data_IF_430054639027
#
_entry.id   IF_430054639027
#
_cell.length_a   1.000
_cell.length_b   1.000
_cell.length_c   1.000
_cell.angle_alpha   90.00
_cell.angle_beta   90.00
_cell.angle_gamma   90.00
#
_symmetry.space_group_name_H-M   'P 1'
#
loop_
_entity.id
_entity.type
_entity.pdbx_description
1 polymer ?
#
# COMPACT_ATOMS: atom_id res chain seq x y z
N UNK A 1 0.11 -3.37 -50.75
CA UNK A 1 0.20 -2.47 -49.88
C UNK A 1 0.75 -3.89 -48.39
N UNK A 2 1.42 -3.46 -47.64
CA UNK A 2 1.63 -4.38 -46.91
C UNK A 2 1.63 -4.45 -44.98
N UNK A 3 0.59 -4.88 -44.36
CA UNK A 3 0.23 -4.25 -43.26
C UNK A 3 1.24 -4.99 -42.07
N UNK A 4 2.09 -4.75 -42.17
CA UNK A 4 3.49 -5.40 -41.32
C UNK A 4 3.33 -4.07 -40.06
N UNK A 5 2.48 -3.69 -39.76
CA UNK A 5 2.54 -2.22 -38.88
C UNK A 5 1.70 -2.27 -37.76
N UNK A 6 1.09 -3.30 -37.31
CA UNK A 6 0.09 -3.57 -36.15
C UNK A 6 0.85 -4.16 -34.68
N UNK A 7 1.59 -4.65 -34.66
CA UNK A 7 2.37 -4.88 -33.23
C UNK A 7 3.68 -4.52 -32.98
N UNK A 8 3.53 -3.54 -31.92
CA UNK A 8 4.85 -3.00 -30.80
C UNK A 8 4.35 -1.94 -30.67
N UNK A 9 4.35 -1.47 -29.14
CA UNK A 9 4.65 -2.75 -27.34
C UNK A 9 3.42 -1.70 -26.64
N UNK A 10 2.54 -1.71 -26.04
CA UNK A 10 2.33 -1.42 -25.26
C UNK A 10 3.20 -1.09 -23.94
N UNK A 11 4.49 0.01 -23.80
CA UNK A 11 5.10 0.20 -22.78
C UNK A 11 4.21 0.16 -21.36
N UNK A 12 3.69 -1.27 -21.17
CA UNK A 12 3.33 -1.09 -19.53
C UNK A 12 4.56 -0.94 -18.48
N UNK A 13 4.84 0.07 -18.05
CA UNK A 13 6.07 0.30 -17.35
C UNK A 13 5.57 -0.40 -16.08
N UNK A 14 6.05 -2.11 -16.15
CA UNK A 14 5.95 -2.35 -14.83
C UNK A 14 6.16 -1.82 -13.83
N UNK A 15 5.91 -1.41 -12.37
CA UNK A 15 6.01 -1.11 -11.64
C UNK A 15 6.99 -2.13 -10.50
N UNK A 16 8.39 -1.89 -10.88
CA UNK A 16 9.15 -2.68 -9.79
C UNK A 16 8.65 -2.48 -8.38
N UNK A 17 8.51 -4.35 -8.43
CA UNK A 17 8.12 -4.65 -7.11
C UNK A 17 9.18 -4.06 -6.03
N UNK A 18 9.03 -3.44 -4.68
CA UNK A 18 9.78 -3.22 -3.84
C UNK A 18 9.60 -4.82 -2.84
N UNK A 19 10.62 -5.23 -2.68
CA UNK A 19 10.43 -6.15 -1.58
C UNK A 19 10.83 -6.01 -0.28
N UNK A 20 9.48 -5.44 0.30
CA UNK A 20 9.25 -4.94 1.51
C UNK A 20 8.79 -6.22 2.56
N UNK A 21 8.90 -6.41 4.03
CA UNK A 21 8.94 -7.28 4.26
C UNK A 21 7.94 -6.94 4.90
N UNK A 22 6.80 -7.63 5.59
CA UNK A 22 5.44 -7.10 5.92
C UNK A 22 5.37 -6.23 7.45
N UNK A 23 6.11 -6.65 8.24
CA UNK A 23 6.19 -5.54 9.73
C UNK A 23 6.84 -4.64 8.74
N UNK A 24 7.75 -3.89 7.54
CA UNK A 24 7.66 -2.40 7.35
C UNK A 24 6.68 -1.96 6.66
N UNK A 25 5.61 -2.26 6.42
CA UNK A 25 4.29 -2.06 5.76
C UNK A 25 2.63 -1.49 7.02
N UNK A 26 2.11 -1.01 6.46
CA UNK A 26 0.99 -0.44 7.19
C UNK A 26 -0.47 -0.36 6.24
N UNK A 27 -1.57 -1.24 6.29
CA UNK A 27 -2.68 -1.21 5.40
C UNK A 27 -3.82 -1.03 6.10
N UNK A 28 -4.46 0.57 5.61
CA UNK A 28 -5.37 1.36 6.16
C UNK A 28 -6.75 1.11 5.40
N UNK A 29 -7.77 0.58 5.85
CA UNK A 29 -8.94 -0.05 5.60
C UNK A 29 -10.36 0.48 6.10
N UNK A 30 -11.25 0.90 5.18
CA UNK A 30 -12.15 1.39 5.54
C UNK A 30 -13.86 0.44 5.76
N UNK A 31 -13.43 -0.26 4.67
CA UNK A 31 -14.47 -1.47 5.13
C UNK A 31 -13.74 -2.58 5.71
N UNK A 32 -12.77 -2.67 6.31
CA UNK A 32 -12.13 -3.95 7.44
C UNK A 32 -12.32 -5.27 6.46
N UNK A 33 -12.72 -5.63 5.79
CA UNK A 33 -12.46 -6.95 5.06
C UNK A 33 -11.07 -7.25 4.68
N UNK A 34 -10.39 -6.22 3.97
CA UNK A 34 -9.11 -6.86 4.31
C UNK A 34 -7.95 -6.60 5.01
N UNK A 35 -8.65 -6.23 6.05
CA UNK A 35 -7.51 -6.05 7.60
C UNK A 35 -7.30 -7.31 7.75
N UNK A 36 -8.34 -8.26 8.34
CA UNK A 36 -7.71 -9.96 8.44
C UNK A 36 -7.23 -10.78 7.83
N UNK A 37 -6.65 -10.50 6.37
CA UNK A 37 -6.04 -10.87 5.82
C UNK A 37 -4.42 -10.15 5.74
N UNK A 38 -4.40 -8.72 6.15
CA UNK A 38 -2.99 -8.31 6.15
C UNK A 38 -2.51 -8.55 7.46
N UNK A 39 -3.32 -8.53 8.20
CA UNK A 39 -3.06 -8.53 9.74
C UNK A 39 -2.34 -10.08 9.78
N UNK A 40 -2.86 -11.07 9.33
CA UNK A 40 -2.48 -12.40 9.18
C UNK A 40 -1.16 -12.63 8.87
N UNK A 41 -0.72 -11.80 7.38
CA UNK A 41 0.45 -11.71 7.09
C UNK A 41 1.67 -10.88 7.89
N UNK A 42 1.22 -10.36 8.76
CA UNK A 42 1.85 -9.69 9.86
C UNK A 42 2.30 -7.83 9.11
N UNK A 43 0.73 -7.62 9.14
CA UNK A 43 1.20 -6.04 8.19
C UNK A 43 0.59 -5.34 9.57
N UNK A 44 0.96 -4.32 10.01
CA UNK A 44 0.40 -3.08 10.53
C UNK A 44 -0.98 -2.45 9.97
N UNK A 45 -1.92 -3.02 10.61
CA UNK A 45 -3.75 -2.97 10.49
C UNK A 45 -4.12 -1.95 10.88
N UNK A 46 -4.91 -0.31 10.10
CA UNK A 46 -5.54 0.80 10.94
C UNK A 46 -7.34 0.77 10.10
N UNK A 47 -7.98 0.39 10.93
CA UNK A 47 -9.17 0.38 10.18
C UNK A 47 -9.45 2.20 10.26
N UNK A 48 -10.04 2.54 8.83
CA UNK A 48 -10.41 3.95 8.62
C UNK A 48 -11.41 4.15 9.37
N UNK A 49 -11.83 4.60 10.35
CA UNK A 49 -13.70 5.46 10.69
C UNK A 49 -13.55 6.66 10.50
N UNK A 50 -12.61 7.33 10.35
CA UNK A 50 -12.70 8.79 9.55
C UNK A 50 -11.04 9.17 9.51
N UNK A 51 -10.74 10.24 8.60
CA UNK A 51 -9.78 10.66 8.07
C UNK A 51 -8.54 10.69 8.98
N UNK A 52 -9.67 11.94 9.88
CA UNK A 52 -8.26 12.60 11.07
C UNK A 52 -7.82 11.46 11.86
N UNK A 53 -8.74 10.66 12.06
CA UNK A 53 -8.60 9.31 14.00
C UNK A 53 -7.23 8.66 12.57
N UNK A 54 -7.55 8.25 11.93
CA UNK A 54 -6.63 7.70 10.81
C UNK A 54 -5.10 7.94 10.99
N UNK A 55 -5.46 9.56 10.28
CA UNK A 55 -4.53 10.09 10.42
C UNK A 55 -3.39 10.47 11.59
N UNK A 56 -3.72 10.66 13.08
CA UNK A 56 -3.58 10.37 14.14
C UNK A 56 -2.82 9.19 14.65
N UNK A 57 -3.59 8.31 14.23
CA UNK A 57 -3.36 6.59 14.65
C UNK A 57 -2.01 6.29 13.63
N UNK A 58 -1.86 6.77 12.21
CA UNK A 58 -0.76 6.51 11.41
C UNK A 58 0.65 7.15 11.94
N UNK A 59 0.63 8.54 12.80
CA UNK A 59 1.71 9.39 13.19
C UNK A 59 1.80 8.74 14.48
N UNK A 60 1.09 8.40 15.36
CA UNK A 60 1.77 7.99 16.82
C UNK A 60 2.39 6.51 16.77
N UNK A 61 2.19 5.13 15.51
CA UNK A 61 2.45 4.42 15.02
C UNK A 61 3.82 4.45 14.70
N UNK A 62 3.74 5.40 14.14
CA UNK A 62 5.36 6.00 12.93
C UNK A 62 6.31 6.93 14.05
N UNK A 63 6.00 7.39 15.51
CA UNK A 63 6.89 8.12 16.10
C UNK A 63 8.30 8.09 16.57
N UNK A 64 8.05 6.43 16.97
CA UNK A 64 9.37 6.26 17.23
C UNK A 64 10.68 5.64 16.16
N UNK A 65 10.10 5.67 14.54
CA UNK A 65 10.53 5.43 13.58
C UNK A 65 11.54 6.97 13.12
N UNK A 66 10.03 8.06 13.23
CA UNK A 66 10.55 9.00 12.53
C UNK A 66 10.38 10.56 13.53
N UNK A 67 11.17 11.35 13.73
CA UNK A 67 10.65 13.03 14.53
C UNK A 67 10.19 13.19 12.89
N UNK A 68 8.34 13.35 13.54
CA UNK A 68 7.52 13.92 12.57
C UNK A 68 7.62 15.50 13.10
N UNK A 69 7.71 16.71 12.17
CA UNK A 69 7.87 17.91 12.61
C UNK A 69 6.65 18.54 13.26
#
# INVERSE_FOLDING_TARGET
MDISGIAKTSKTSRLKSHELKPEQCMFLDDLGINLKAARALGITTIKVTSPPEAADEVRNALRGLFKLP
#
